data_IF_379969022926
#
_entry.id   IF_379969022926
#
_cell.length_a   1.000
_cell.length_b   1.000
_cell.length_c   1.000
_cell.angle_alpha   90.00
_cell.angle_beta   90.00
_cell.angle_gamma   90.00
#
_symmetry.space_group_name_H-M   'P 1'
#
loop_
_entity.id
_entity.type
_entity.pdbx_description
1 polymer ?
#
# COMPACT_ATOMS: atom_id res chain seq x y z
N UNK A 1 5.34 46.06 -21.08
CA UNK A 1 5.48 45.85 -19.85
C UNK A 1 4.97 44.79 -19.83
N UNK A 2 5.89 43.11 -19.62
CA UNK A 2 5.19 41.81 -19.55
C UNK A 2 5.09 41.43 -18.10
N UNK A 3 3.55 40.95 -18.34
CA UNK A 3 3.18 40.38 -16.85
C UNK A 3 2.95 39.25 -17.20
N UNK A 4 3.59 38.13 -15.98
CA UNK A 4 4.22 37.07 -15.77
C UNK A 4 3.58 36.83 -14.15
N UNK A 5 3.22 35.72 -14.29
CA UNK A 5 2.90 34.69 -13.03
C UNK A 5 1.73 35.07 -11.62
N UNK A 6 0.48 34.41 -12.14
CA UNK A 6 -0.15 34.19 -10.57
C UNK A 6 -0.63 33.01 -10.94
N UNK A 7 0.15 31.62 -10.67
CA UNK A 7 0.32 30.02 -10.59
C UNK A 7 0.80 29.62 -9.15
N UNK A 8 1.81 30.74 -8.63
CA UNK A 8 2.39 30.50 -7.42
C UNK A 8 1.38 30.66 -6.29
N UNK A 9 0.35 31.15 -5.68
CA UNK A 9 -0.24 31.73 -4.91
C UNK A 9 -1.73 30.16 -4.42
N UNK A 10 -1.76 29.22 -5.24
CA UNK A 10 -2.63 28.02 -5.67
C UNK A 10 -2.03 26.74 -4.69
N UNK A 11 -0.55 26.81 -4.77
CA UNK A 11 -0.24 25.88 -4.13
C UNK A 11 0.26 25.79 -2.52
N UNK A 12 0.53 27.16 -2.19
CA UNK A 12 0.72 27.01 -0.98
C UNK A 12 -0.77 27.11 -0.24
N UNK A 13 -2.27 27.34 -0.54
CA UNK A 13 -3.46 27.78 -0.33
C UNK A 13 -3.44 25.90 0.07
N UNK A 14 -3.43 24.74 -0.09
CA UNK A 14 -4.24 23.51 -0.12
C UNK A 14 -3.21 22.96 1.35
N UNK A 15 -1.68 23.77 1.57
CA UNK A 15 -1.41 22.88 3.04
C UNK A 15 -2.08 23.63 4.77
N UNK A 16 -2.67 25.29 4.34
CA UNK A 16 -3.94 25.08 5.51
C UNK A 16 -4.83 24.76 6.26
N UNK A 17 -5.47 24.29 5.22
CA UNK A 17 -7.02 23.75 5.80
C UNK A 17 -7.25 22.90 6.11
N UNK A 18 -6.68 22.26 6.70
CA UNK A 18 -6.19 20.48 6.99
C UNK A 18 -5.91 20.89 9.09
N UNK A 19 -5.73 22.29 9.46
CA UNK A 19 -5.65 22.78 10.89
C UNK A 19 -6.92 22.66 11.29
N UNK A 20 -8.30 22.06 11.39
CA UNK A 20 -9.49 22.01 12.11
C UNK A 20 -9.81 21.34 12.11
N UNK A 21 -9.57 19.92 13.07
CA UNK A 21 -10.05 19.00 14.58
C UNK A 21 -9.12 18.46 14.76
N UNK A 22 -8.70 18.86 15.89
CA UNK A 22 -7.59 17.90 16.89
C UNK A 22 -8.50 17.30 17.76
N UNK A 23 -9.37 15.87 17.25
CA UNK A 23 -9.95 15.28 18.55
C UNK A 23 -9.45 13.59 18.59
N UNK A 24 -8.65 13.93 19.87
CA UNK A 24 -7.82 12.37 20.71
C UNK A 24 -6.57 12.11 19.66
N UNK A 25 -5.49 11.77 20.21
CA UNK A 25 -4.32 11.33 20.28
C UNK A 25 -4.53 10.28 18.93
N UNK A 26 -3.41 10.54 17.56
CA UNK A 26 -3.97 9.78 16.25
C UNK A 26 -3.27 8.01 16.90
N UNK A 27 -4.29 7.74 16.74
CA UNK A 27 -3.91 5.72 16.81
C UNK A 27 -2.61 6.24 15.58
N UNK A 28 -1.32 5.19 16.54
CA UNK A 28 -0.49 5.22 15.52
C UNK A 28 -0.68 4.13 14.46
N UNK A 29 -1.39 2.87 14.99
CA UNK A 29 -1.71 2.08 13.98
C UNK A 29 -3.21 2.23 13.19
N UNK A 30 -3.36 1.86 12.35
CA UNK A 30 -4.40 1.86 11.42
C UNK A 30 -5.29 1.80 11.85
N UNK A 31 -6.62 1.99 11.05
CA UNK A 31 -8.05 1.92 12.00
C UNK A 31 -8.31 0.71 12.80
N UNK A 32 -9.15 0.04 12.94
CA UNK A 32 -9.14 -1.55 13.32
C UNK A 32 -7.85 -2.43 13.33
N UNK A 33 -6.99 -1.85 13.61
CA UNK A 33 -5.96 -2.94 13.96
C UNK A 33 -5.42 -3.98 15.05
N UNK A 34 -6.68 -3.70 15.90
CA UNK A 34 -6.40 -4.81 17.23
C UNK A 34 -6.86 -5.65 16.93
N UNK A 35 -8.29 -5.23 15.97
CA UNK A 35 -9.57 -6.49 15.42
C UNK A 35 -8.97 -7.27 14.39
N UNK A 36 -8.66 -6.56 13.34
CA UNK A 36 -7.58 -7.59 12.53
C UNK A 36 -6.79 -8.64 13.05
N UNK A 37 -6.90 -9.67 11.62
CA UNK A 37 -6.13 -10.88 11.89
C UNK A 37 -4.47 -10.47 12.47
N UNK A 38 -4.17 -11.50 13.19
CA UNK A 38 -2.62 -11.10 13.39
C UNK A 38 -1.36 -12.19 12.99
N UNK A 39 -2.29 -13.81 12.53
CA UNK A 39 -1.50 -14.72 12.55
C UNK A 39 -2.59 -15.73 11.54
N UNK A 40 -1.95 -16.33 10.46
CA UNK A 40 -2.44 -17.01 9.59
C UNK A 40 -3.40 -18.12 10.26
N UNK A 41 -3.68 -18.50 11.41
CA UNK A 41 -4.50 -19.33 12.00
C UNK A 41 -5.83 -18.49 12.38
N UNK A 42 -5.56 -17.08 12.27
CA UNK A 42 -6.95 -16.55 12.54
C UNK A 42 -8.23 -16.37 11.63
N UNK A 43 -7.58 -16.78 9.97
CA UNK A 43 -8.39 -16.69 8.14
C UNK A 43 -8.74 -18.24 8.37
N UNK A 44 -9.88 -18.50 7.64
CA UNK A 44 -10.02 -19.45 7.38
C UNK A 44 -9.47 -20.78 6.75
N UNK A 45 -9.44 -21.96 7.09
CA UNK A 45 -8.86 -22.98 6.14
C UNK A 45 -10.11 -23.80 5.70
N UNK A 46 -9.54 -23.89 4.10
CA UNK A 46 -10.13 -24.88 3.17
C UNK A 46 -9.05 -25.60 2.12
N UNK A 47 -9.16 -26.71 2.26
CA UNK A 47 -8.59 -27.90 1.24
C UNK A 47 -7.10 -27.62 1.67
N UNK A 48 -7.01 -27.43 2.82
CA UNK A 48 -5.41 -27.60 3.74
C UNK A 48 -4.85 -25.31 3.22
N UNK A 49 -5.35 -24.61 3.00
CA UNK A 49 -5.26 -23.91 2.44
C UNK A 49 -5.59 -22.24 3.23
N UNK A 50 -5.02 -21.49 3.76
CA UNK A 50 -5.79 -20.22 4.13
C UNK A 50 -6.28 -19.52 3.25
N UNK A 51 -7.65 -19.24 3.50
CA UNK A 51 -8.40 -18.52 2.19
C UNK A 51 -8.38 -17.14 3.22
N UNK A 52 -8.07 -16.15 2.61
CA UNK A 52 -8.11 -14.50 2.87
C UNK A 52 -8.87 -13.45 1.67
N UNK A 53 -10.34 -13.18 2.02
CA UNK A 53 -11.05 -12.42 1.31
C UNK A 53 -10.02 -10.90 1.21
N UNK A 54 -9.08 -10.90 -0.01
CA UNK A 54 -8.48 -9.54 0.37
C UNK A 54 -9.67 -8.45 -0.10
N UNK A 55 -10.77 -8.54 -0.28
CA UNK A 55 -11.89 -7.58 -0.53
C UNK A 55 -12.23 -7.11 0.66
N UNK A 56 -11.95 -7.32 1.73
CA UNK A 56 -12.57 -7.57 2.93
C UNK A 56 -11.31 -6.54 3.66
N UNK A 57 -11.72 -5.24 4.41
CA UNK A 57 -10.58 -4.04 4.77
C UNK A 57 -10.25 -5.24 5.84
N UNK A 58 -10.51 -5.88 7.26
CA UNK A 58 -9.94 -6.09 8.26
C UNK A 58 -9.10 -7.52 7.91
N UNK A 59 -9.17 -8.33 7.01
CA UNK A 59 -8.55 -9.45 6.48
C UNK A 59 -7.18 -9.19 5.29
N UNK A 60 -7.97 -7.90 4.32
CA UNK A 60 -6.37 -7.10 3.86
C UNK A 60 -5.73 -6.67 4.85
N UNK A 61 -5.67 -5.89 6.12
CA UNK A 61 -4.84 -5.12 7.13
C UNK A 61 -3.97 -6.50 8.48
N UNK A 62 -4.94 -7.32 8.23
CA UNK A 62 -4.40 -8.50 8.79
C UNK A 62 -2.79 -9.10 8.11
N UNK A 63 -3.13 -9.00 6.35
CA UNK A 63 -2.24 -9.73 5.81
C UNK A 63 -0.50 -8.50 6.10
N UNK A 64 -0.92 -7.54 6.12
CA UNK A 64 0.10 -6.71 6.47
C UNK A 64 0.64 -6.73 7.89
N UNK A 65 -0.34 -6.57 8.96
CA UNK A 65 -0.13 -7.37 10.45
C UNK A 65 0.83 -8.19 10.51
N UNK A 66 0.76 -9.48 9.76
CA UNK A 66 1.37 -10.83 9.80
C UNK A 66 2.50 -10.40 8.80
N UNK A 67 2.90 -9.86 7.59
CA UNK A 67 3.80 -9.35 6.92
C UNK A 67 5.40 -8.82 7.90
N UNK A 68 4.58 -7.93 8.78
CA UNK A 68 5.15 -6.94 9.64
C UNK A 68 5.80 -7.62 11.16
N UNK A 69 5.18 -8.84 11.34
CA UNK A 69 5.53 -9.10 12.82
C UNK A 69 6.58 -10.26 12.11
N UNK A 70 6.15 -10.60 10.86
CA UNK A 70 7.35 -11.95 10.02
C UNK A 70 8.41 -11.28 9.72
N UNK A 71 8.41 -10.22 9.16
CA UNK A 71 9.45 -9.31 9.05
C UNK A 71 10.39 -8.40 10.12
N UNK A 72 9.77 -8.60 11.54
CA UNK A 72 10.17 -7.57 12.23
C UNK A 72 11.68 -8.15 12.57
N UNK A 73 12.46 -9.44 13.05
CA UNK A 73 13.46 -9.69 13.24
C UNK A 73 14.37 -8.97 12.43
N UNK A 74 14.15 -8.78 10.37
CA UNK A 74 15.59 -7.94 9.63
C UNK A 74 15.64 -6.56 10.23
N UNK A 75 14.39 -6.04 10.74
CA UNK A 75 14.66 -4.46 10.99
C UNK A 75 14.95 -3.83 12.38
N UNK A 76 14.77 -5.14 13.17
CA UNK A 76 15.72 -4.51 14.69
C UNK A 76 16.66 -4.56 14.82
N UNK A 77 17.77 -4.40 13.55
CA UNK A 77 18.86 -3.65 13.55
C UNK A 77 19.22 -2.03 13.49
N UNK A 78 17.42 -1.73 12.82
CA UNK A 78 17.50 -0.28 12.57
C UNK A 78 16.85 0.45 13.57
N UNK A 79 16.22 0.17 14.57
CA UNK A 79 15.20 0.57 15.71
C UNK A 79 14.61 -0.39 16.05
N UNK A 80 14.02 -0.43 17.60
CA UNK A 80 13.56 -1.58 18.22
C UNK A 80 11.92 -1.32 17.96
N UNK A 81 11.17 -2.03 18.80
CA UNK A 81 9.46 -2.28 18.82
C UNK A 81 9.40 -2.35 17.20
N UNK A 82 10.31 -2.77 16.36
CA UNK A 82 9.93 -2.91 14.64
C UNK A 82 9.29 -1.14 14.38
N UNK A 83 9.67 -0.29 14.16
CA UNK A 83 9.45 1.33 14.03
C UNK A 83 10.05 1.36 12.69
N UNK A 84 11.50 0.90 12.28
CA UNK A 84 12.07 1.37 11.32
C UNK A 84 11.69 0.31 9.85
N UNK A 85 10.42 -0.85 10.29
CA UNK A 85 9.94 -1.38 8.83
C UNK A 85 9.29 -0.68 8.14
N UNK A 86 10.39 -0.72 6.85
CA UNK A 86 9.90 0.18 5.37
C UNK A 86 8.77 -0.92 5.11
N UNK A 87 8.04 -1.75 5.39
CA UNK A 87 6.56 -1.89 5.43
C UNK A 87 5.49 -1.51 5.77
N UNK A 88 5.40 -0.49 6.59
CA UNK A 88 4.23 -0.22 7.39
C UNK A 88 4.00 1.17 6.66
N UNK A 89 4.14 1.26 5.49
CA UNK A 89 3.23 2.20 4.55
C UNK A 89 2.44 1.68 3.94
N UNK A 90 2.37 0.04 3.90
CA UNK A 90 1.17 -0.47 3.47
C UNK A 90 -0.08 -0.78 4.23
N UNK A 91 0.02 -0.90 5.39
CA UNK A 91 -1.11 -0.63 6.56
C UNK A 91 -1.35 0.80 6.69
N UNK A 92 -0.43 1.68 6.55
CA UNK A 92 -1.00 2.99 6.69
C UNK A 92 -1.66 3.71 6.07
N UNK A 93 -1.24 3.61 4.90
CA UNK A 93 -2.01 3.81 3.70
C UNK A 93 -3.32 3.54 3.49
N UNK A 94 -3.72 2.17 3.90
CA UNK A 94 -4.62 1.18 3.64
C UNK A 94 -5.91 1.88 4.54
N UNK A 95 -5.54 2.28 5.64
CA UNK A 95 -6.06 2.51 6.83
C UNK A 95 -6.23 4.31 6.19
N UNK A 96 -5.68 5.11 5.81
CA UNK A 96 -5.99 6.50 5.15
C UNK A 96 -7.12 6.08 4.24
N UNK A 97 -6.68 4.85 3.28
CA UNK A 97 -7.75 5.06 2.35
C UNK A 97 -8.91 4.65 3.08
N UNK A 98 -9.89 3.56 4.09
CA UNK A 98 -10.79 3.02 4.70
C UNK A 98 -11.02 4.49 5.06
N UNK A 99 -10.60 5.14 5.98
CA UNK A 99 -10.88 6.62 6.41
C UNK A 99 -11.50 7.20 5.73
N UNK A 100 -11.01 7.72 4.93
CA UNK A 100 -11.50 8.42 3.45
C UNK A 100 -12.25 8.02 3.14
N UNK A 101 -13.42 6.94 3.36
CA UNK A 101 -13.92 5.99 2.22
C UNK A 101 -13.65 5.90 0.83
N UNK A 102 -12.24 6.32 0.50
CA UNK A 102 -11.77 5.84 -1.15
C UNK A 102 -12.25 4.50 -1.74
N UNK A 103 -12.13 3.79 -0.02
CA UNK A 103 -11.97 2.05 -0.33
C UNK A 103 -13.89 1.41 -0.76
N UNK A 104 -15.06 2.55 -0.80
CA UNK A 104 -16.61 2.26 -0.78
C UNK A 104 -16.68 2.27 -2.54
N UNK A 105 -17.60 1.81 -2.74
CA UNK A 105 -17.90 2.02 -4.14
C UNK A 105 -18.40 3.53 -4.08
N UNK A 106 -18.30 4.27 -5.37
CA UNK A 106 -18.05 5.29 -6.30
C UNK A 106 -19.20 5.48 -6.75
N UNK A 107 -19.52 4.78 -7.33
CA UNK A 107 -20.90 4.28 -8.31
C UNK A 107 -22.12 4.63 -7.49
N UNK A 108 -22.48 4.67 -6.42
CA UNK A 108 -23.48 4.40 -5.65
C UNK A 108 -24.27 3.19 -6.40
N UNK A 109 -24.17 1.99 -6.63
CA UNK A 109 -24.82 0.89 -7.71
C UNK A 109 -25.41 0.40 -6.07
N UNK A 110 -24.01 -0.06 -5.37
CA UNK A 110 -24.20 -0.74 -3.95
C UNK A 110 -23.55 -0.31 -2.91
N UNK A 111 -23.71 -0.64 -1.44
CA UNK A 111 -23.85 -0.18 -0.76
C UNK A 111 -22.21 -0.17 0.08
N UNK A 112 -21.05 -1.33 -0.55
CA UNK A 112 -19.92 -1.75 -0.11
C UNK A 112 -19.03 -0.48 -0.16
N UNK A 113 -18.20 -0.89 1.41
CA UNK A 113 -17.73 0.31 2.22
C UNK A 113 -18.36 1.78 2.27
N UNK A 114 -19.70 1.52 2.78
CA UNK A 114 -20.93 2.69 3.42
C UNK A 114 -21.21 2.70 4.58
N UNK A 115 -21.68 3.22 5.39
CA UNK A 115 -21.99 3.28 6.74
C UNK A 115 -23.46 2.66 6.70
N UNK A 116 -23.57 2.58 5.52
CA UNK A 116 -25.31 2.02 5.72
C UNK A 116 -25.81 0.84 4.87
N UNK A 117 -24.55 -0.07 4.49
CA UNK A 117 -24.35 -1.40 3.85
C UNK A 117 -23.08 -2.04 4.70
N UNK A 118 -22.44 -2.82 3.96
CA UNK A 118 -21.47 -3.33 4.61
C UNK A 118 -19.72 -2.69 4.56
N UNK A 119 -19.86 -2.29 5.35
CA UNK A 119 -18.65 -0.75 5.81
C UNK A 119 -17.26 -1.30 5.43
N UNK A 120 -17.04 -2.48 5.80
CA UNK A 120 -15.64 -3.42 5.49
C UNK A 120 -15.49 -4.24 4.25
N UNK A 121 -16.56 -3.71 3.45
CA UNK A 121 -16.06 -4.12 2.29
C UNK A 121 -15.55 -3.27 1.36
N UNK A 122 -14.42 -3.54 0.14
CA UNK A 122 -13.23 -3.43 -0.80
C UNK A 122 -14.04 -3.69 -1.94
N UNK A 123 -14.60 -1.64 -2.63
CA UNK A 123 -15.58 -1.98 -3.82
C UNK A 123 -14.21 -2.18 -4.86
N UNK A 124 -14.44 -3.34 -6.25
CA UNK A 124 -13.74 -3.15 -6.79
C UNK A 124 -13.97 -2.25 -8.21
N UNK A 125 -14.81 -1.12 -7.91
CA UNK A 125 -15.38 -0.11 -8.46
C UNK A 125 -14.60 0.96 -8.11
N UNK A 126 -13.66 0.73 -7.31
CA UNK A 126 -12.90 1.95 -6.75
C UNK A 126 -11.68 1.73 -6.96
N UNK A 127 -11.37 2.91 -7.87
CA UNK A 127 -10.11 3.29 -8.53
C UNK A 127 -8.97 2.80 -7.37
N UNK A 128 -9.09 3.46 -6.94
CA UNK A 128 -7.66 3.27 -5.51
C UNK A 128 -8.18 1.69 -4.84
N UNK A 129 -9.19 0.86 -5.16
CA UNK A 129 -9.33 0.15 -3.92
C UNK A 129 -8.49 -1.77 -5.73
N UNK A 130 -8.68 -1.27 -6.83
CA UNK A 130 -7.94 -1.54 -7.77
C UNK A 130 -6.46 -1.49 -8.10
N UNK A 131 -5.91 -0.16 -8.20
CA UNK A 131 -4.44 -0.42 -7.87
C UNK A 131 -3.64 -0.60 -6.62
N UNK A 132 -4.44 -0.44 -5.20
CA UNK A 132 -3.97 -0.73 -4.23
C UNK A 132 -3.96 -2.41 -4.31
N UNK A 133 -4.39 -3.24 -4.92
CA UNK A 133 -4.75 -4.52 -4.82
C UNK A 133 -3.38 -5.40 -5.25
N UNK A 134 -2.45 -4.27 -5.90
CA UNK A 134 -1.34 -4.70 -6.87
C UNK A 134 -0.28 -4.11 -6.09
N UNK A 135 -0.39 -3.04 -5.62
CA UNK A 135 0.68 -2.40 -4.64
C UNK A 135 0.82 -2.83 -2.96
N UNK A 136 -0.14 -3.78 -2.57
CA UNK A 136 -0.52 -4.40 -1.61
C UNK A 136 -0.95 -5.79 -1.03
N UNK A 137 -1.77 -6.49 -2.11
CA UNK A 137 -2.27 -8.04 -1.78
C UNK A 137 -0.74 -8.38 -2.02
N UNK A 138 -0.17 -8.05 -3.78
CA UNK A 138 0.79 -9.00 -4.27
C UNK A 138 2.45 -8.71 -3.69
N UNK A 139 2.84 -7.55 -3.07
CA UNK A 139 3.67 -7.88 -1.66
C UNK A 139 3.87 -9.14 -1.03
N UNK A 140 2.31 -9.29 -0.60
CA UNK A 140 2.23 -10.70 0.43
C UNK A 140 2.65 -11.65 -0.14
N UNK A 141 1.79 -11.74 -0.97
CA UNK A 141 2.20 -13.07 -2.19
C UNK A 141 3.69 -13.32 -2.45
N UNK A 142 4.36 -12.21 -2.72
CA UNK A 142 5.94 -12.98 -2.86
C UNK A 142 6.70 -12.55 -1.68
N UNK A 143 6.27 -12.26 -0.34
CA UNK A 143 6.52 -12.94 1.02
C UNK A 143 6.24 -14.23 1.06
N UNK A 144 5.38 -14.71 0.26
CA UNK A 144 5.15 -16.21 0.33
C UNK A 144 6.10 -16.70 -0.44
N UNK A 145 6.12 -16.52 -1.42
CA UNK A 145 7.45 -16.37 -2.00
C UNK A 145 8.81 -17.13 -2.18
N UNK A 146 8.89 -15.77 -1.15
CA UNK A 146 10.56 -16.01 -1.07
C UNK A 146 10.85 -16.65 0.64
N UNK A 147 9.77 -17.44 0.82
CA UNK A 147 9.97 -17.85 1.89
C UNK A 147 10.23 -17.72 3.50
N UNK A 148 9.79 -16.19 3.05
CA UNK A 148 9.77 -15.36 4.69
C UNK A 148 8.43 -15.66 5.77
N UNK A 149 7.59 -16.00 4.72
CA UNK A 149 6.65 -16.37 5.78
C UNK A 149 6.28 -17.81 6.54
N UNK A 150 7.03 -18.84 5.67
CA UNK A 150 7.67 -20.05 6.71
C UNK A 150 5.81 -20.98 6.19
N UNK A 151 5.63 -20.29 5.06
CA UNK A 151 4.10 -21.70 4.80
C UNK A 151 4.42 -21.65 3.00
N UNK A 152 3.93 -22.76 2.67
CA UNK A 152 4.28 -23.01 1.18
C UNK A 152 3.38 -21.91 0.83
N UNK A 153 3.58 -21.78 -1.04
CA UNK A 153 2.95 -21.39 -1.59
C UNK A 153 1.58 -21.67 -2.23
N UNK A 154 1.97 -22.86 -2.01
CA UNK A 154 0.19 -23.53 -2.31
C UNK A 154 -0.58 -23.86 -1.12
N UNK A 155 -0.39 -23.23 0.07
CA UNK A 155 -1.22 -22.99 1.41
C UNK A 155 -1.88 -21.73 1.66
N UNK A 156 -2.06 -20.94 0.94
CA UNK A 156 -2.79 -19.97 0.27
C UNK A 156 -3.45 -18.96 -0.51
N UNK A 157 -4.84 -18.54 -0.46
CA UNK A 157 -5.29 -18.27 -1.88
C UNK A 157 -6.26 -16.82 -1.42
N UNK A 158 -6.27 -15.90 -2.38
CA UNK A 158 -6.88 -14.77 -2.24
C UNK A 158 -8.18 -15.65 -3.02
N UNK A 159 -9.40 -14.65 -2.08
CA UNK A 159 -10.86 -14.67 -2.41
C UNK A 159 -10.89 -13.76 -3.74
N UNK A 160 -11.70 -14.26 -5.00
CA UNK A 160 -11.87 -13.12 -5.84
C UNK A 160 -12.83 -12.07 -5.53
N UNK A 161 -12.67 -11.10 -6.14
CA UNK A 161 -14.35 -10.21 -5.91
C UNK A 161 -15.32 -10.49 -6.42
N UNK A 162 -16.27 -9.84 -6.42
CA UNK A 162 -17.72 -10.33 -6.98
C UNK A 162 -17.81 -9.93 -8.49
N UNK A 163 -16.77 -9.42 -9.22
CA UNK A 163 -16.86 -9.32 -10.71
C UNK A 163 -15.44 -8.54 -11.04
N UNK A 164 -15.06 -8.60 -12.43
CA UNK A 164 -14.21 -8.51 -13.02
C UNK A 164 -12.50 -9.74 -12.78
N UNK A 165 -13.16 -10.97 -12.38
CA UNK A 165 -12.20 -11.37 -11.73
C UNK A 165 -11.09 -11.39 -12.12
N UNK A 166 -11.15 -11.70 -13.52
CA UNK A 166 -10.01 -12.15 -14.34
C UNK A 166 -8.84 -11.04 -14.37
N UNK A 167 -9.05 -9.83 -13.88
CA UNK A 167 -8.32 -9.05 -13.79
C UNK A 167 -7.37 -9.17 -12.85
N UNK A 168 -7.44 -9.67 -11.85
CA UNK A 168 -6.76 -10.33 -10.71
C UNK A 168 -5.86 -11.27 -10.60
N UNK A 169 -4.90 -11.51 -9.44
CA UNK A 169 -3.81 -12.80 -9.72
C UNK A 169 -4.32 -13.54 -8.15
N UNK A 170 -4.80 -14.43 -7.85
CA UNK A 170 -5.41 -14.60 -6.27
C UNK A 170 -4.12 -15.66 -5.70
N UNK A 171 -2.96 -15.85 -6.38
CA UNK A 171 -2.09 -17.01 -5.59
C UNK A 171 -0.84 -16.26 -5.92
N UNK A 172 0.07 -17.61 -5.34
CA UNK A 172 1.90 -17.31 -6.00
C UNK A 172 1.72 -17.31 -7.27
N UNK A 173 1.47 -18.84 -7.96
CA UNK A 173 1.61 -19.60 -9.28
C UNK A 173 1.19 -18.25 -10.26
N UNK A 174 -0.42 -18.26 -10.31
CA UNK A 174 -1.19 -17.03 -11.06
C UNK A 174 -0.39 -15.67 -11.10
N UNK A 175 0.20 -15.54 -9.74
CA UNK A 175 0.76 -13.86 -9.80
C UNK A 175 2.04 -13.52 -10.38
N UNK A 176 2.68 -14.73 -10.31
CA UNK A 176 4.16 -14.75 -11.06
C UNK A 176 3.65 -15.00 -12.45
N UNK A 177 2.76 -16.25 -13.00
CA UNK A 177 2.33 -15.81 -14.20
C UNK A 177 2.02 -14.53 -14.99
N UNK A 178 1.43 -13.93 -14.22
CA UNK A 178 0.55 -12.86 -14.84
C UNK A 178 1.61 -11.29 -14.95
N UNK A 179 2.32 -11.28 -13.61
CA UNK A 179 3.10 -10.58 -13.48
C UNK A 179 4.36 -10.92 -12.85
N UNK A 180 5.25 -11.50 -13.63
CA UNK A 180 6.65 -12.48 -13.35
C UNK A 180 7.52 -11.49 -13.10
N UNK A 181 8.07 -9.58 -13.38
CA UNK A 181 8.99 -8.73 -13.18
C UNK A 181 8.56 -8.29 -11.60
N UNK A 182 7.21 -7.85 -11.49
CA UNK A 182 6.68 -7.36 -10.59
C UNK A 182 6.71 -8.31 -9.57
N UNK A 183 6.90 -9.80 -8.97
CA UNK A 183 7.14 -10.94 -8.18
C UNK A 183 8.53 -11.28 -8.46
N UNK A 184 9.24 -10.61 -9.34
CA UNK A 184 10.85 -10.69 -8.77
C UNK A 184 10.93 -9.79 -8.30
N UNK A 185 11.06 -8.86 -8.43
CA UNK A 185 11.50 -7.72 -7.78
C UNK A 185 10.90 -7.44 -6.69
N UNK A 186 9.86 -7.86 -5.98
CA UNK A 186 9.58 -7.95 -5.01
C UNK A 186 10.13 -9.17 -3.90
N UNK A 187 10.49 -10.50 -4.37
CA UNK A 187 11.02 -11.20 -4.23
C UNK A 187 12.96 -10.66 -3.93
N UNK A 188 13.50 -9.65 -4.96
CA UNK A 188 14.76 -9.48 -4.38
C UNK A 188 14.88 -8.10 -3.15
N UNK A 189 13.69 -7.56 -2.93
CA UNK A 189 13.41 -7.09 -1.81
C UNK A 189 13.45 -8.12 -1.11
N UNK A 190 12.59 -9.06 -0.36
CA UNK A 190 12.98 -9.98 0.66
C UNK A 190 13.92 -10.77 1.08
N UNK A 191 14.41 -10.51 -0.17
CA UNK A 191 16.35 -11.83 -0.20
C UNK A 191 17.19 -10.86 0.55
N UNK A 192 17.06 -9.43 0.50
CA UNK A 192 18.05 -8.43 0.78
C UNK A 192 18.14 -7.92 1.84
N UNK A 193 17.67 -8.77 2.94
CA UNK A 193 17.53 -8.26 4.00
C UNK A 193 18.90 -7.79 5.05
N UNK A 194 20.29 -8.79 4.33
CA UNK A 194 21.25 -7.93 4.74
C UNK A 194 21.81 -7.15 4.51
N UNK A 195 21.10 -6.03 3.61
CA UNK A 195 21.81 -4.89 2.87
C UNK A 195 21.63 -3.70 3.32
N UNK A 196 22.02 -2.77 3.48
CA UNK A 196 21.82 -1.32 4.22
C UNK A 196 20.18 -0.76 3.87
N UNK A 197 19.78 -0.29 5.02
CA UNK A 197 18.79 0.78 4.78
C UNK A 197 18.38 1.32 3.49
N UNK A 198 19.09 2.28 3.25
CA UNK A 198 18.75 2.44 1.77
C UNK A 198 18.98 1.77 0.75
N UNK A 199 19.70 0.46 0.63
CA UNK A 199 19.10 -0.64 -0.38
C UNK A 199 18.26 -1.16 -0.19
N UNK A 200 17.63 -1.47 0.96
CA UNK A 200 16.09 -2.11 1.09
C UNK A 200 14.97 -1.30 0.66
N UNK A 201 15.33 -0.22 0.96
CA UNK A 201 14.28 0.92 0.14
C UNK A 201 14.55 1.28 -1.19
N UNK A 202 15.79 1.19 -1.96
CA UNK A 202 16.02 1.33 -3.41
C UNK A 202 15.12 -0.08 -3.92
N UNK A 203 15.30 -1.27 -3.09
CA UNK A 203 14.95 -2.47 -4.04
C UNK A 203 13.11 -2.42 -3.60
N UNK A 204 12.67 -1.95 -2.46
CA UNK A 204 11.03 -1.62 -2.12
C UNK A 204 10.67 -0.84 -3.09
N UNK A 205 11.37 0.38 -3.21
CA UNK A 205 10.73 1.12 -4.30
C UNK A 205 10.74 1.16 -5.90
N UNK A 206 12.09 -0.03 -6.07
CA UNK A 206 12.01 -0.62 -7.55
C UNK A 206 10.42 -1.69 -7.79
N UNK A 207 10.68 -2.03 -6.66
CA UNK A 207 9.09 -3.04 -6.96
C UNK A 207 8.01 -2.20 -7.09
N UNK A 208 7.73 -1.37 -6.39
CA UNK A 208 6.28 -0.62 -6.40
C UNK A 208 6.18 0.40 -7.68
N UNK A 209 7.06 1.47 -8.41
CA UNK A 209 7.18 1.54 -8.86
C UNK A 209 6.92 1.33 -10.44
N UNK A 210 7.89 0.17 -11.00
CA UNK A 210 7.40 -1.20 -11.67
C UNK A 210 6.30 -1.19 -11.85
N UNK A 211 5.52 -1.75 -10.86
CA UNK A 211 4.03 -1.79 -11.02
C UNK A 211 3.50 -0.63 -11.70
N UNK A 212 3.74 0.50 -10.84
CA UNK A 212 2.71 1.35 -11.48
C UNK A 212 3.14 1.92 -12.77
N UNK A 213 4.15 2.00 -13.23
CA UNK A 213 4.23 1.97 -14.67
C UNK A 213 4.05 0.51 -15.46
N UNK A 214 3.71 -0.40 -15.19
CA UNK A 214 2.83 -1.20 -16.13
C UNK A 214 1.62 -0.81 -15.98
N UNK A 215 0.69 -0.42 -15.01
CA UNK A 215 -0.53 -0.10 -14.81
C UNK A 215 -1.16 1.12 -16.06
N UNK A 216 0.13 2.03 -15.70
CA UNK A 216 -0.02 2.96 -16.75
C UNK A 216 -0.51 2.68 -18.51
N UNK A 217 0.31 2.10 -18.92
CA UNK A 217 0.54 1.39 -19.93
C UNK A 217 -0.29 0.82 -20.23
N UNK A 218 -0.84 -0.75 -19.91
CA UNK A 218 -1.03 -1.92 -19.77
C UNK A 218 -2.84 -2.29 -19.39
N UNK A 219 -2.85 -1.83 -18.22
CA UNK A 219 -4.05 -2.14 -17.25
C UNK A 219 -5.55 -1.35 -16.78
N UNK A 220 -5.36 -0.10 -17.52
CA UNK A 220 -6.48 0.80 -17.52
C UNK A 220 -6.84 1.28 -18.96
N UNK A 221 -7.58 1.29 -20.01
CA UNK A 221 -8.17 1.89 -20.72
C UNK A 221 -9.17 2.74 -20.43
N UNK A 222 -9.65 3.18 -18.96
CA UNK A 222 -10.33 3.77 -17.92
C UNK A 222 -9.37 5.26 -17.42
N UNK A 223 -8.41 5.32 -18.17
CA UNK A 223 -6.74 6.48 -17.76
C UNK A 223 -7.82 7.23 -18.96
N UNK A 224 -8.48 7.28 -19.27
CA UNK A 224 -8.85 8.24 -20.59
C UNK A 224 -10.42 8.89 -20.35
N UNK A 225 -11.13 8.71 -18.90
CA UNK A 225 -12.16 9.09 -18.20
C UNK A 225 -12.27 10.23 -17.19
N UNK A 226 -11.06 10.08 -16.94
CA UNK A 226 -10.86 11.40 -15.74
C UNK A 226 -9.40 12.38 -16.14
N UNK A 227 -8.66 12.50 -17.07
CA UNK A 227 -7.60 13.09 -17.23
C UNK A 227 -6.74 13.86 -15.89
N UNK A 228 -7.67 14.71 -15.72
CA UNK A 228 -7.00 15.61 -14.27
C UNK A 228 -6.49 14.89 -13.32
N UNK A 229 -7.58 13.80 -12.82
CA UNK A 229 -7.31 12.85 -11.96
C UNK A 229 -6.62 11.96 -11.53
N UNK A 230 -6.12 11.65 -12.53
CA UNK A 230 -5.31 10.34 -12.60
C UNK A 230 -4.11 10.25 -12.43
N UNK A 231 -3.74 11.94 -13.09
CA UNK A 231 -1.94 11.94 -12.60
C UNK A 231 -2.28 12.66 -11.16
N UNK A 232 -3.40 13.47 -10.85
CA UNK A 232 -3.09 13.81 -9.27
C UNK A 232 -3.18 12.51 -8.58
N UNK A 233 -4.45 11.45 -9.14
CA UNK A 233 -4.19 10.27 -7.84
C UNK A 233 -3.09 9.87 -7.98
N UNK A 234 -2.72 9.46 -9.10
CA UNK A 234 -1.37 8.80 -9.17
C UNK A 234 -0.06 9.86 -8.21
N UNK A 235 0.37 10.90 -8.29
CA UNK A 235 0.95 11.67 -7.50
C UNK A 235 0.80 11.55 -6.13
N UNK A 236 -0.61 11.81 -6.07
CA UNK A 236 -0.91 11.65 -4.66
C UNK A 236 -0.91 10.27 -4.30
N UNK A 237 -1.22 9.49 -4.61
CA UNK A 237 -1.08 7.96 -4.36
C UNK A 237 0.72 7.98 -3.85
N UNK A 238 1.58 8.03 -4.50
CA UNK A 238 3.00 8.30 -4.45
C UNK A 238 3.38 9.08 -3.40
N UNK A 239 3.04 10.73 -3.26
CA UNK A 239 3.26 11.31 -1.93
C UNK A 239 2.39 11.44 -0.65
N UNK A 240 1.11 10.66 -1.02
CA UNK A 240 0.57 10.33 0.44
C UNK A 240 1.13 8.96 0.74
N UNK A 241 1.60 8.13 0.40
CA UNK A 241 2.00 7.24 0.75
C UNK A 241 3.29 7.98 1.72
N UNK A 242 4.20 8.81 1.16
CA UNK A 242 5.53 9.10 1.69
C UNK A 242 5.05 10.28 2.62
N UNK A 243 3.95 11.12 2.70
CA UNK A 243 3.48 12.03 4.00
C UNK A 243 3.14 11.51 4.89
N UNK A 244 2.12 10.21 4.53
CA UNK A 244 1.51 9.20 5.71
C UNK A 244 2.61 8.43 6.75
N UNK A 245 3.64 8.25 5.64
CA UNK A 245 4.97 7.32 6.59
C UNK A 245 5.74 8.71 7.37
N UNK A 246 5.53 9.89 7.11
CA UNK A 246 6.34 10.69 7.15
C UNK A 246 5.42 11.04 8.61
N UNK A 247 4.02 11.55 8.95
CA UNK A 247 3.30 12.23 9.84
C UNK A 247 3.61 10.72 10.59
N UNK A 248 3.89 8.95 10.33
CA UNK A 248 3.81 8.16 11.63
C UNK A 248 5.03 8.38 12.33
N UNK A 249 6.36 8.52 11.47
CA UNK A 249 7.58 8.99 11.99
C UNK A 249 7.57 10.52 13.00
N UNK A 250 6.90 11.61 12.92
CA UNK A 250 6.52 12.49 13.55
C UNK A 250 6.39 12.58 14.88
N UNK A 251 5.77 11.21 15.14
CA UNK A 251 5.02 11.32 16.50
C UNK A 251 6.60 11.27 17.29
N UNK A 252 7.48 10.60 17.63
CA UNK A 252 8.48 10.39 18.24
C UNK A 252 9.96 11.38 17.81
N UNK A 253 10.45 11.53 19.07
CA UNK A 253 11.42 12.26 18.83
C UNK A 253 12.73 11.76 18.67
N UNK A 254 12.81 10.91 17.07
CA UNK A 254 13.50 10.47 16.24
C UNK A 254 13.88 11.02 15.19
N UNK A 255 14.72 11.73 15.19
CA UNK A 255 15.88 12.10 13.85
C UNK A 255 14.82 12.57 13.14
N UNK A 256 14.10 13.70 13.13
CA UNK A 256 13.66 14.03 11.36
C UNK A 256 14.13 14.06 10.68
N UNK A 257 15.69 14.38 10.71
CA UNK A 257 16.38 14.59 9.54
C UNK A 257 16.22 13.23 8.78
N UNK A 258 16.60 12.02 9.36
CA UNK A 258 16.73 10.91 8.91
C UNK A 258 15.51 10.33 8.22
N UNK A 259 14.07 10.93 8.61
CA UNK A 259 13.27 10.97 7.68
C UNK A 259 12.94 11.47 6.26
N UNK A 260 12.95 12.86 6.63
CA UNK A 260 12.84 13.69 6.11
C UNK A 260 14.61 13.54 4.57
N UNK A 261 15.47 12.77 4.87
CA UNK A 261 16.31 12.60 3.96
C UNK A 261 16.18 10.96 3.22
N UNK A 262 15.45 10.50 3.88
CA UNK A 262 14.72 9.26 2.82
C UNK A 262 13.63 9.64 2.50
N UNK A 263 12.95 10.31 2.57
CA UNK A 263 12.02 11.05 1.50
C UNK A 263 12.52 11.68 0.23
N UNK A 264 13.51 12.62 0.87
CA UNK A 264 14.04 13.22 -0.39
C UNK A 264 14.86 12.18 -1.37
N UNK A 265 16.21 11.61 -0.28
CA UNK A 265 16.76 10.48 -1.24
C UNK A 265 15.50 9.28 -2.49
N UNK A 266 14.54 9.26 -1.71
CA UNK A 266 13.60 8.74 -2.21
C UNK A 266 12.97 9.25 -3.72
N UNK A 267 12.69 10.47 -3.13
CA UNK A 267 12.35 11.60 -4.34
C UNK A 267 13.03 11.32 -5.70
N UNK A 268 14.67 11.58 -4.92
CA UNK A 268 15.39 11.46 -5.87
C UNK A 268 16.33 10.52 -7.05
N UNK A 269 15.78 9.34 -6.01
CA UNK A 269 15.66 8.21 -7.03
C UNK A 269 14.83 7.71 -7.94
N UNK A 270 13.07 8.18 -7.51
CA UNK A 270 12.21 8.21 -8.35
C UNK A 270 12.32 9.25 -9.55
N UNK A 271 13.05 10.70 -9.25
CA UNK A 271 13.46 11.31 -10.61
C UNK A 271 14.17 10.91 -11.47
N UNK A 272 15.31 10.27 -10.59
CA UNK A 272 16.75 9.23 -11.41
C UNK A 272 15.96 8.28 -12.13
N UNK A 273 15.11 7.61 -11.77
CA UNK A 273 14.59 6.27 -13.20
C UNK A 273 13.60 6.83 -13.86
N UNK A 274 12.87 7.88 -14.13
CA UNK A 274 12.15 8.35 -14.87
C UNK A 274 12.85 9.63 -16.06
N UNK A 275 14.44 9.53 -15.87
CA UNK A 275 14.89 10.33 -17.10
C UNK A 275 15.42 9.03 -17.53
#
# INVERSE_FOLDING_TARGET
MTFHLPWACVIIGCIFVSLGRASNTPDVYPPLWKESPGQFSDYKVEDGKYIINIWHYLERLGTYKILLNKTAKYFEKFAPENEQNILWGLPVHHGWQYRTGRLADPTQRTNCGHESGDYLCISVDSWWADVNYYLSAMPFLAAVDSGIMGISSDNITFLPPSKDQTNFCYNVSSCYSSFPETMKKWNKFYQSYSSSFEDLLKYLWAAHIYFLNLTSYTIFPYFHLTLPYSLESFSICLFTNMSTMGKYYDNEKTDKKKFYWIMFKSILYIERLLD
#
